data_IF_816622656436
#
_entry.id   IF_816622656436
#
_cell.length_a   1.000
_cell.length_b   1.000
_cell.length_c   1.000
_cell.angle_alpha   90.00
_cell.angle_beta   90.00
_cell.angle_gamma   90.00
#
_symmetry.space_group_name_H-M   'P 1'
#
loop_
_entity.id
_entity.type
_entity.pdbx_description
1 polymer ?
#
# COMPACT_ATOMS: atom_id res chain seq x y z
N UNK A 1 18.73 -22.41 63.38
CA UNK A 1 18.93 -20.91 63.32
C UNK A 1 19.73 -20.29 62.71
N UNK A 2 18.88 -19.79 61.49
CA UNK A 2 18.73 -18.98 60.29
C UNK A 2 18.32 -17.41 60.21
N UNK A 3 19.40 -16.30 60.02
CA UNK A 3 18.59 -15.47 60.61
C UNK A 3 18.27 -14.52 59.00
N UNK A 4 17.13 -14.08 58.91
CA UNK A 4 16.38 -13.36 57.73
C UNK A 4 17.14 -12.16 57.58
N UNK A 5 17.91 -11.29 57.14
CA UNK A 5 18.10 -9.85 56.79
C UNK A 5 16.98 -9.40 56.36
N UNK A 6 16.07 -8.19 56.79
CA UNK A 6 15.18 -7.88 55.83
C UNK A 6 15.60 -6.45 55.16
N UNK A 7 16.06 -6.46 53.54
CA UNK A 7 16.66 -4.96 53.07
C UNK A 7 15.32 -4.11 53.04
N UNK A 8 15.56 -2.77 53.62
CA UNK A 8 14.10 -2.00 53.09
C UNK A 8 14.91 -0.65 51.95
N UNK A 9 14.40 -0.84 50.66
CA UNK A 9 14.78 0.16 49.92
C UNK A 9 13.99 1.08 49.80
N UNK A 10 14.54 2.83 50.21
CA UNK A 10 13.89 3.67 50.01
C UNK A 10 14.15 4.03 48.77
N UNK A 11 12.98 4.63 48.35
CA UNK A 11 12.69 5.58 46.61
C UNK A 11 12.59 6.63 46.74
N UNK A 12 13.72 8.13 46.73
CA UNK A 12 13.53 8.77 46.73
C UNK A 12 12.46 9.54 45.75
N UNK A 13 11.18 9.96 45.92
CA UNK A 13 10.66 10.55 44.52
C UNK A 13 10.73 12.31 44.61
N UNK A 14 11.35 12.47 43.26
CA UNK A 14 12.15 13.91 43.30
C UNK A 14 10.77 14.37 42.26
N UNK A 15 10.46 16.02 43.06
CA UNK A 15 9.20 16.80 42.10
C UNK A 15 10.31 17.28 41.58
N UNK A 16 9.71 17.37 40.34
CA UNK A 16 10.60 18.38 39.15
C UNK A 16 9.45 19.58 39.14
N UNK A 17 9.49 20.70 39.66
CA UNK A 17 8.63 21.73 39.50
C UNK A 17 9.18 22.56 38.19
N UNK A 18 7.95 22.58 37.33
CA UNK A 18 8.76 23.14 35.41
C UNK A 18 7.60 24.47 35.93
N UNK A 19 7.92 25.28 35.87
CA UNK A 19 7.43 27.08 35.65
C UNK A 19 7.42 27.29 34.40
N UNK A 20 5.96 27.31 34.06
CA UNK A 20 5.67 27.82 32.55
C UNK A 20 5.96 28.99 32.35
N UNK A 21 6.88 29.65 31.55
CA UNK A 21 7.19 30.92 31.09
C UNK A 21 6.16 30.88 29.74
N UNK A 22 4.75 32.12 29.66
CA UNK A 22 4.00 32.31 28.64
C UNK A 22 4.72 33.94 27.70
N UNK A 23 5.16 33.37 26.64
CA UNK A 23 5.81 34.38 25.56
C UNK A 23 4.76 34.33 24.70
N UNK A 24 3.97 35.92 24.84
CA UNK A 24 2.84 36.39 24.14
C UNK A 24 3.71 37.20 22.35
N UNK A 25 3.49 36.07 21.53
CA UNK A 25 4.21 37.49 20.12
C UNK A 25 2.98 37.80 19.40
N UNK A 26 3.04 38.75 19.46
CA UNK A 26 1.91 39.65 18.76
C UNK A 26 2.26 39.77 17.19
N UNK A 27 1.19 38.75 16.16
CA UNK A 27 1.31 39.35 14.82
C UNK A 27 1.20 40.33 14.51
N UNK A 28 1.31 40.94 13.24
CA UNK A 28 1.01 42.37 12.76
C UNK A 28 -0.13 42.18 11.83
N UNK A 29 -0.77 43.18 12.08
CA UNK A 29 -2.11 43.24 11.00
C UNK A 29 -2.25 43.30 9.70
N UNK A 30 -3.16 43.29 8.33
CA UNK A 30 -3.06 43.22 7.34
C UNK A 30 -3.39 44.84 7.14
N UNK A 31 -3.11 45.36 6.15
CA UNK A 31 -3.19 46.85 5.41
C UNK A 31 -3.75 46.71 4.44
N UNK A 32 -5.07 47.85 4.22
CA UNK A 32 -6.54 47.81 3.36
C UNK A 32 -5.28 48.76 2.41
N UNK A 33 -6.10 48.54 0.95
CA UNK A 33 -6.57 48.77 0.11
C UNK A 33 -6.01 50.54 -0.71
N UNK A 34 -6.84 50.94 -1.46
CA UNK A 34 -7.65 50.71 -2.28
C UNK A 34 -7.38 50.62 -4.23
N UNK A 35 -8.01 50.34 -4.66
CA UNK A 35 -9.19 50.81 -6.14
C UNK A 35 -8.24 51.20 -7.32
N UNK A 36 -8.92 50.85 -8.40
CA UNK A 36 -9.74 51.84 -9.07
C UNK A 36 -9.27 51.51 -10.83
N UNK A 37 -10.25 51.09 -11.24
CA UNK A 37 -10.90 51.35 -12.81
C UNK A 37 -10.66 50.96 -13.99
N UNK A 38 -11.20 50.20 -14.82
CA UNK A 38 -10.93 50.26 -16.37
C UNK A 38 -11.46 51.42 -16.83
N UNK A 39 -11.70 51.76 -18.07
CA UNK A 39 -11.99 51.18 -19.44
C UNK A 39 -11.46 50.99 -20.10
N UNK A 40 -12.26 50.10 -21.41
CA UNK A 40 -13.00 50.31 -22.55
C UNK A 40 -12.63 50.54 -24.01
N UNK A 41 -13.29 49.59 -24.63
CA UNK A 41 -13.68 49.82 -26.48
C UNK A 41 -12.41 49.93 -27.19
N UNK A 42 -12.94 49.34 -28.41
CA UNK A 42 -13.56 49.00 -29.05
C UNK A 42 -12.79 48.63 -30.14
N UNK A 43 -13.94 47.63 -30.79
CA UNK A 43 -14.37 46.99 -32.74
C UNK A 43 -13.32 46.98 -33.54
N UNK A 44 -13.42 46.12 -34.13
CA UNK A 44 -13.47 46.09 -35.64
C UNK A 44 -13.42 44.92 -36.23
N UNK A 45 -14.66 44.83 -37.36
CA UNK A 45 -14.61 43.25 -38.52
C UNK A 45 -14.15 43.50 -39.38
N UNK A 46 -13.64 42.58 -39.87
CA UNK A 46 -13.75 42.25 -41.33
C UNK A 46 -13.37 40.33 -41.91
N UNK A 47 -14.53 40.29 -42.48
CA UNK A 47 -14.17 39.02 -43.66
C UNK A 47 -14.35 40.18 -44.83
N UNK A 48 -14.49 39.11 -46.44
CA UNK A 48 -14.63 37.96 -46.28
C UNK A 48 -13.66 37.18 -47.51
N UNK A 49 -13.12 35.85 -47.60
CA UNK A 49 -12.19 35.30 -48.59
C UNK A 49 -12.53 33.94 -49.07
N UNK A 50 -13.34 33.48 -49.78
CA UNK A 50 -13.67 32.30 -50.15
C UNK A 50 -12.85 31.44 -51.26
N UNK A 51 -12.97 30.20 -50.87
CA UNK A 51 -11.89 29.11 -51.53
C UNK A 51 -12.43 27.75 -51.13
N UNK A 52 -12.94 27.21 -51.93
CA UNK A 52 -13.33 26.20 -52.03
C UNK A 52 -12.68 24.91 -52.82
N UNK A 53 -12.07 24.35 -52.12
CA UNK A 53 -11.18 22.62 -52.43
C UNK A 53 -12.06 21.80 -52.22
N UNK A 54 -12.49 20.98 -52.86
CA UNK A 54 -13.43 19.56 -52.13
C UNK A 54 -12.08 18.39 -52.09
N UNK A 55 -12.28 18.02 -51.16
CA UNK A 55 -11.21 16.69 -50.78
C UNK A 55 -12.35 15.62 -50.02
N UNK A 56 -12.32 14.53 -50.85
CA UNK A 56 -12.77 13.07 -50.53
C UNK A 56 -12.87 12.48 -49.44
N UNK A 57 -13.97 12.07 -49.10
CA UNK A 57 -14.25 11.75 -47.68
C UNK A 57 -12.70 9.98 -47.35
N UNK A 58 -11.97 10.24 -46.33
CA UNK A 58 -11.53 9.03 -45.94
C UNK A 58 -12.56 8.77 -45.36
N UNK A 59 -12.26 7.11 -45.34
CA UNK A 59 -12.47 5.91 -44.32
C UNK A 59 -12.52 6.14 -43.13
N UNK A 60 -12.97 6.67 -42.10
CA UNK A 60 -12.90 6.23 -40.95
C UNK A 60 -12.93 4.69 -40.38
N UNK A 61 -12.06 4.50 -40.32
CA UNK A 61 -11.93 2.65 -39.85
C UNK A 61 -12.52 3.01 -38.19
N UNK A 62 -13.78 2.56 -38.04
CA UNK A 62 -14.21 2.57 -36.53
C UNK A 62 -13.19 1.52 -35.79
N UNK A 63 -12.90 2.32 -34.67
CA UNK A 63 -12.26 1.29 -33.61
C UNK A 63 -13.46 1.21 -32.71
N UNK A 64 -13.33 -0.20 -33.30
CA UNK A 64 -14.42 -1.36 -32.36
C UNK A 64 -13.66 -1.07 -30.25
N UNK A 65 -14.77 -0.65 -29.32
CA UNK A 65 -14.50 -0.95 -28.19
C UNK A 65 -13.61 -2.13 -27.89
N UNK A 66 -12.50 -2.60 -27.23
CA UNK A 66 -12.08 -3.70 -26.75
C UNK A 66 -12.91 -3.94 -25.46
N UNK A 67 -13.65 -5.13 -26.02
CA UNK A 67 -14.28 -5.71 -25.45
C UNK A 67 -13.96 -6.47 -24.25
N UNK A 68 -12.67 -5.86 -23.10
CA UNK A 68 -12.49 -6.54 -21.55
C UNK A 68 -13.07 -8.20 -21.68
N UNK A 69 -12.23 -8.60 -22.01
CA UNK A 69 -12.05 -9.99 -22.23
C UNK A 69 -12.03 -10.60 -20.46
N UNK A 70 -13.22 -11.35 -19.93
CA UNK A 70 -13.07 -11.92 -18.79
C UNK A 70 -11.95 -12.94 -18.39
N UNK A 71 -11.43 -12.84 -17.73
CA UNK A 71 -10.16 -13.67 -17.03
C UNK A 71 -10.07 -14.96 -17.45
N UNK A 72 -9.46 -15.42 -18.17
CA UNK A 72 -8.84 -17.14 -18.53
C UNK A 72 -8.28 -17.92 -16.79
N UNK A 73 -8.80 -18.19 -16.45
CA UNK A 73 -7.98 -19.16 -14.89
C UNK A 73 -6.89 -19.69 -15.44
N UNK A 74 -5.71 -19.37 -14.75
CA UNK A 74 -4.58 -19.43 -15.03
C UNK A 74 -4.65 -21.28 -15.34
N UNK A 75 -4.08 -21.52 -16.29
CA UNK A 75 -3.69 -23.03 -16.91
C UNK A 75 -3.28 -23.59 -15.65
N UNK A 76 -1.95 -23.23 -15.22
CA UNK A 76 -0.84 -24.07 -14.94
C UNK A 76 -1.24 -24.81 -13.54
N UNK A 77 -2.33 -24.23 -12.72
CA UNK A 77 -2.85 -24.68 -11.35
C UNK A 77 -2.07 -24.08 -10.47
N UNK A 78 -0.84 -22.73 -11.01
CA UNK A 78 -0.18 -22.37 -10.15
C UNK A 78 -1.08 -21.42 -8.88
N UNK A 79 -0.72 -21.06 -7.72
CA UNK A 79 -1.18 -20.26 -6.92
C UNK A 79 -1.47 -19.10 -7.23
N UNK A 80 -2.50 -18.15 -7.46
CA UNK A 80 -3.15 -16.93 -7.41
C UNK A 80 -3.34 -16.13 -6.09
N UNK A 81 -2.34 -14.86 -5.69
CA UNK A 81 -2.87 -13.77 -4.61
C UNK A 81 -3.58 -13.00 -5.32
N UNK A 82 -5.03 -12.30 -4.76
CA UNK A 82 -5.71 -10.93 -4.67
C UNK A 82 -5.54 -10.44 -3.74
N UNK A 83 -5.15 -8.90 -4.05
CA UNK A 83 -5.20 -7.78 -3.52
C UNK A 83 -4.57 -6.72 -3.35
N UNK A 84 -5.33 -5.39 -2.46
CA UNK A 84 -4.58 -4.25 -2.24
C UNK A 84 -5.15 -3.71 -1.13
N UNK A 85 -4.30 -2.55 -0.73
CA UNK A 85 -4.35 -1.78 0.40
C UNK A 85 -5.52 -0.83 0.62
N UNK A 86 -5.87 -0.15 1.47
CA UNK A 86 -5.89 1.27 1.90
C UNK A 86 -7.65 1.28 1.04
N UNK A 87 -9.01 0.33 1.43
CA UNK A 87 -9.67 -0.61 1.32
C UNK A 87 -11.58 0.71 2.11
N UNK A 88 -11.82 0.11 2.86
CA UNK A 88 -12.99 0.54 3.03
C UNK A 88 -13.61 1.77 3.99
N UNK A 89 -14.38 2.45 3.22
CA UNK A 89 -14.84 4.02 4.40
C UNK A 89 -16.26 3.73 3.87
N UNK A 90 -16.82 4.04 5.23
CA UNK A 90 -18.39 3.92 4.86
C UNK A 90 -19.27 5.09 4.33
N UNK A 91 -18.59 5.97 3.39
CA UNK A 91 -18.65 6.93 3.42
C UNK A 91 -18.71 6.69 1.57
N UNK A 92 -17.75 5.76 1.14
CA UNK A 92 -17.51 5.43 -0.06
C UNK A 92 -18.22 4.20 -0.92
N UNK A 93 -17.79 3.86 -1.94
CA UNK A 93 -18.48 2.81 -2.26
C UNK A 93 -17.08 2.16 -3.68
N UNK A 94 -16.00 2.17 -3.33
CA UNK A 94 -14.83 2.12 -4.23
C UNK A 94 -14.48 0.84 -3.85
N UNK A 95 -14.45 0.54 -2.57
CA UNK A 95 -14.07 -0.75 -1.92
C UNK A 95 -15.32 -2.09 -2.46
N UNK A 96 -16.53 -1.58 -2.76
CA UNK A 96 -17.86 -2.41 -3.30
C UNK A 96 -17.13 -2.62 -4.65
N UNK A 97 -16.87 -1.98 -5.46
CA UNK A 97 -16.00 -1.83 -6.73
C UNK A 97 -15.28 -2.84 -6.72
N UNK A 98 -14.24 -2.69 -5.91
CA UNK A 98 -12.82 -3.56 -6.10
C UNK A 98 -13.26 -4.98 -5.67
N UNK A 99 -14.15 -5.25 -4.54
CA UNK A 99 -14.93 -6.45 -4.19
C UNK A 99 -15.92 -6.99 -5.38
N UNK A 100 -16.01 -6.57 -6.10
CA UNK A 100 -16.95 -7.28 -7.39
C UNK A 100 -15.60 -7.13 -8.19
N UNK A 101 -14.60 -6.54 -8.04
CA UNK A 101 -13.24 -7.81 -8.75
C UNK A 101 -13.33 -9.10 -8.12
N UNK A 102 -12.99 -8.95 -6.66
CA UNK A 102 -12.38 -10.09 -6.17
C UNK A 102 -13.72 -11.45 -6.60
N UNK A 103 -14.85 -10.73 -6.91
CA UNK A 103 -15.89 -11.81 -6.92
C UNK A 103 -15.44 -12.92 -8.56
N UNK A 104 -15.26 -12.04 -9.39
CA UNK A 104 -14.93 -12.27 -10.55
C UNK A 104 -13.29 -13.18 -10.94
N UNK A 105 -12.61 -13.15 -9.76
CA UNK A 105 -11.57 -13.60 -10.02
C UNK A 105 -11.14 -15.04 -8.70
N UNK A 106 -10.69 -15.87 -8.77
CA UNK A 106 -10.32 -17.07 -8.23
C UNK A 106 -9.19 -16.79 -7.49
N UNK A 107 -8.76 -16.98 -6.21
CA UNK A 107 -7.19 -16.90 -5.58
C UNK A 107 -7.80 -16.67 -4.35
N UNK A 108 -6.56 -16.69 -3.48
CA UNK A 108 -6.33 -16.55 -1.88
C UNK A 108 -6.20 -14.77 -1.87
N UNK A 109 -7.06 -14.29 -1.21
CA UNK A 109 -6.95 -12.80 -0.99
C UNK A 109 -6.11 -12.72 0.30
N UNK A 110 -5.31 -11.13 0.02
CA UNK A 110 -4.61 -10.38 0.76
C UNK A 110 -5.12 -8.95 0.84
N UNK A 111 -4.58 -8.24 1.87
CA UNK A 111 -4.91 -6.99 2.49
C UNK A 111 -3.31 -6.52 2.62
N UNK A 112 -3.39 -4.91 1.85
CA UNK A 112 -2.02 -4.23 2.17
C UNK A 112 -2.29 -2.93 3.71
N UNK A 113 -3.07 -3.15 4.24
CA UNK A 113 -3.43 -3.00 5.46
C UNK A 113 -4.21 -1.26 5.20
N UNK A 114 -4.37 -0.94 5.94
CA UNK A 114 -5.48 0.05 6.29
C UNK A 114 -6.68 -0.11 5.73
N UNK A 115 -7.17 -1.30 6.16
CA UNK A 115 -8.62 -2.37 6.54
C UNK A 115 -10.01 -1.57 6.11
N UNK A 116 -10.10 -0.54 7.03
CA UNK A 116 -11.15 0.21 7.55
C UNK A 116 -11.05 1.44 8.18
N UNK A 117 -11.27 2.41 7.32
CA UNK A 117 -11.10 3.95 7.77
C UNK A 117 -12.40 4.53 8.48
N UNK A 118 -12.22 5.37 9.70
CA UNK A 118 -11.18 6.00 9.69
C UNK A 118 -10.15 5.24 10.95
N UNK A 119 -10.53 4.33 11.67
CA UNK A 119 -10.02 4.14 13.05
C UNK A 119 -9.85 2.61 13.16
N UNK A 120 -10.50 1.91 12.19
CA UNK A 120 -9.99 0.32 12.24
C UNK A 120 -10.59 -0.25 13.12
N UNK A 121 -12.08 0.48 13.71
CA UNK A 121 -12.86 0.21 14.71
C UNK A 121 -13.75 -1.02 14.56
N UNK A 122 -14.36 -1.51 15.35
CA UNK A 122 -14.90 -2.80 14.80
C UNK A 122 -16.07 -2.43 14.41
N UNK A 123 -16.42 -1.55 14.38
CA UNK A 123 -18.12 -0.77 13.60
C UNK A 123 -17.79 -0.59 11.84
N UNK A 124 -16.39 0.23 11.76
CA UNK A 124 -15.90 -0.10 10.51
C UNK A 124 -15.81 -1.37 9.75
N UNK A 125 -14.88 -2.23 10.40
CA UNK A 125 -14.66 -3.23 10.06
C UNK A 125 -16.37 -4.28 9.76
N UNK A 126 -17.33 -3.98 10.54
CA UNK A 126 -18.36 -4.47 10.34
C UNK A 126 -18.97 -4.16 9.69
N UNK A 127 -19.36 -2.82 9.34
CA UNK A 127 -20.61 -1.89 8.60
C UNK A 127 -19.82 -1.57 7.28
N UNK A 128 -18.24 -1.05 7.32
CA UNK A 128 -18.01 -0.67 5.75
C UNK A 128 -17.03 -2.23 5.48
N UNK A 129 -16.07 -2.62 5.73
CA UNK A 129 -15.39 -3.74 5.34
C UNK A 129 -16.13 -4.88 4.87
N UNK A 130 -17.19 -5.09 5.99
CA UNK A 130 -18.00 -6.72 5.71
C UNK A 130 -18.65 -6.66 4.52
N UNK A 131 -19.41 -5.85 4.26
CA UNK A 131 -20.51 -5.57 3.55
C UNK A 131 -19.78 -5.63 2.16
N UNK A 132 -18.30 -5.57 1.99
CA UNK A 132 -17.37 -5.35 0.54
C UNK A 132 -16.44 -6.31 0.73
N UNK A 133 -15.41 -6.34 1.06
CA UNK A 133 -14.39 -7.67 0.74
C UNK A 133 -14.78 -8.11 2.34
N UNK A 134 -14.77 -8.24 3.46
CA UNK A 134 -15.80 -9.08 4.12
C UNK A 134 -16.01 -10.47 3.68
N UNK A 135 -17.12 -10.41 2.53
CA UNK A 135 -17.30 -11.33 2.07
C UNK A 135 -16.50 -12.40 1.29
N UNK A 136 -15.48 -12.19 1.57
CA UNK A 136 -13.94 -13.00 0.93
C UNK A 136 -13.02 -13.26 1.98
N UNK A 137 -13.80 -13.21 3.51
CA UNK A 137 -13.07 -13.68 5.10
C UNK A 137 -12.51 -15.48 4.17
N UNK A 138 -13.63 -16.17 4.08
CA UNK A 138 -12.99 -17.92 3.72
C UNK A 138 -12.03 -17.93 2.89
N UNK A 139 -11.29 -17.29 2.11
CA UNK A 139 -9.98 -16.64 1.20
C UNK A 139 -9.28 -16.03 1.26
N UNK A 140 -9.51 -14.94 2.11
CA UNK A 140 -8.27 -14.32 3.16
C UNK A 140 -7.43 -14.50 3.47
N UNK A 141 -6.07 -14.61 4.11
CA UNK A 141 -5.31 -15.83 4.49
C UNK A 141 -4.19 -14.80 4.78
N UNK A 142 -3.37 -13.72 4.25
CA UNK A 142 -2.80 -12.40 4.40
C UNK A 142 -3.13 -11.15 4.76
N UNK A 143 -3.40 -10.81 6.06
CA UNK A 143 -3.81 -10.06 6.31
C UNK A 143 -2.70 -8.52 6.84
N UNK A 144 -2.61 -7.32 5.99
CA UNK A 144 -1.54 -6.56 6.53
C UNK A 144 -1.64 -5.40 8.01
N UNK A 145 -1.51 -5.47 9.03
CA UNK A 145 -1.78 -4.05 9.42
C UNK A 145 -1.55 -2.94 9.29
N UNK A 146 -2.15 -1.82 9.08
CA UNK A 146 -1.95 -0.42 8.21
C UNK A 146 -1.86 0.49 9.63
N UNK A 147 -1.88 1.65 9.69
CA UNK A 147 -1.62 2.47 10.54
C UNK A 147 -2.93 3.10 11.16
N UNK A 148 -4.12 3.18 10.27
CA UNK A 148 -5.26 3.52 10.38
C UNK A 148 -5.80 2.69 11.32
N UNK A 149 -5.29 0.75 10.75
CA UNK A 149 -5.53 -0.33 11.74
C UNK A 149 -5.51 0.20 12.95
N UNK A 150 -4.65 0.59 13.57
CA UNK A 150 -4.11 0.87 14.83
C UNK A 150 -4.77 1.94 15.60
N UNK A 151 -5.31 2.72 15.10
CA UNK A 151 -5.88 4.04 15.65
C UNK A 151 -7.12 3.37 16.84
N UNK A 152 -8.05 2.23 16.99
CA UNK A 152 -8.52 1.53 17.81
C UNK A 152 -7.80 0.43 18.71
N UNK A 153 -7.29 1.18 20.06
CA UNK A 153 -7.19 -0.35 20.97
C UNK A 153 -5.76 -1.31 20.38
N UNK A 154 -4.76 -0.40 19.59
CA UNK A 154 -4.01 -1.00 18.88
C UNK A 154 -4.04 -2.29 18.10
N UNK A 155 -5.10 -2.12 17.24
CA UNK A 155 -5.16 -3.19 16.70
C UNK A 155 -6.38 -4.32 16.85
N UNK A 156 -6.88 -4.35 18.28
CA UNK A 156 -7.76 -5.31 18.89
C UNK A 156 -8.73 -5.45 17.99
N UNK A 157 -9.52 -4.50 17.12
CA UNK A 157 -10.81 -4.75 16.45
C UNK A 157 -9.93 -5.74 15.61
N UNK A 158 -9.21 -5.24 14.67
CA UNK A 158 -8.77 -6.00 13.54
C UNK A 158 -8.28 -7.23 13.78
N UNK A 159 -7.69 -7.98 14.58
CA UNK A 159 -6.99 -8.95 15.26
C UNK A 159 -8.45 -9.68 15.66
N UNK A 160 -9.75 -9.26 16.06
CA UNK A 160 -11.11 -10.06 16.45
C UNK A 160 -11.52 -10.79 15.41
N UNK A 161 -11.21 -9.80 13.93
CA UNK A 161 -11.93 -10.02 12.93
C UNK A 161 -11.46 -10.58 11.94
N UNK A 162 -9.96 -10.87 11.46
CA UNK A 162 -9.77 -11.19 10.71
C UNK A 162 -8.45 -12.61 11.55
N UNK A 163 -8.56 -13.10 12.52
CA UNK A 163 -8.11 -13.56 13.77
C UNK A 163 -6.69 -14.16 12.90
N UNK A 164 -6.26 -15.66 12.78
CA UNK A 164 -5.11 -16.09 12.36
C UNK A 164 -4.89 -15.56 10.77
N UNK A 165 -5.48 -14.65 9.93
CA UNK A 165 -5.33 -14.26 8.45
C UNK A 165 -4.67 -12.60 9.09
N UNK A 166 -4.48 -12.44 10.49
CA UNK A 166 -4.09 -10.43 10.43
C UNK A 166 -2.66 -11.30 12.31
N UNK A 167 -2.96 -12.06 12.57
CA UNK A 167 -2.32 -12.13 13.84
C UNK A 167 -2.31 -13.81 14.57
N UNK A 168 -1.01 -14.73 14.48
CA UNK A 168 -0.69 -15.60 14.59
C UNK A 168 1.09 -15.59 15.87
N UNK A 169 0.26 -16.58 16.91
CA UNK A 169 0.94 -16.05 17.96
C UNK A 169 1.27 -14.82 18.74
N UNK A 170 0.22 -13.89 18.04
CA UNK A 170 -0.23 -12.65 18.73
C UNK A 170 0.92 -11.63 18.79
N UNK A 171 1.37 -12.20 17.88
CA UNK A 171 2.16 -11.37 16.80
C UNK A 171 1.59 -11.17 15.38
N UNK A 172 1.59 -9.47 14.89
CA UNK A 172 1.10 -9.22 13.13
C UNK A 172 2.16 -9.44 12.03
N UNK A 173 3.39 -10.36 12.15
CA UNK A 173 4.08 -10.79 11.44
C UNK A 173 4.39 -12.08 11.68
N UNK A 174 4.39 -13.11 10.13
CA UNK A 174 4.22 -13.89 10.20
C UNK A 174 4.70 -14.59 8.41
N UNK A 175 4.95 -15.56 8.33
CA UNK A 175 5.28 -16.52 7.09
C UNK A 175 4.17 -17.75 6.87
N UNK A 176 3.89 -17.95 5.78
CA UNK A 176 3.74 -19.03 4.92
C UNK A 176 4.21 -19.34 3.92
N UNK A 177 4.28 -20.69 3.40
CA UNK A 177 4.58 -21.36 1.92
C UNK A 177 3.48 -21.20 1.38
N UNK A 178 3.68 -20.86 0.23
CA UNK A 178 2.32 -20.97 -0.66
C UNK A 178 2.63 -21.74 -2.41
N UNK A 179 3.05 -22.73 -2.70
CA UNK A 179 3.54 -23.70 -3.52
C UNK A 179 4.99 -23.52 -3.18
N UNK A 180 5.81 -22.98 -4.55
CA UNK A 180 6.87 -22.19 -4.31
C UNK A 180 7.45 -21.57 -3.80
N UNK A 181 6.64 -20.97 -2.91
CA UNK A 181 6.97 -19.43 -2.30
C UNK A 181 7.07 -19.27 -0.70
N UNK A 182 8.03 -18.39 -0.52
CA UNK A 182 7.60 -18.18 1.25
C UNK A 182 7.24 -16.72 1.15
N UNK A 183 6.12 -16.59 1.36
CA UNK A 183 5.31 -14.84 1.50
C UNK A 183 5.27 -15.14 3.08
N UNK A 184 5.45 -13.67 2.81
CA UNK A 184 5.57 -13.34 4.30
C UNK A 184 4.78 -11.41 4.41
N UNK A 185 4.11 -11.70 6.08
CA UNK A 185 3.55 -10.39 6.23
C UNK A 185 4.12 -9.83 7.79
N UNK A 186 4.62 -8.34 7.32
CA UNK A 186 5.29 -7.71 7.90
C UNK A 186 4.72 -6.54 8.89
N UNK A 187 5.06 -5.76 9.92
CA UNK A 187 3.98 -5.04 11.00
C UNK A 187 5.37 -3.80 10.19
N UNK A 188 4.55 -2.88 9.78
CA UNK A 188 5.53 -1.93 8.93
C UNK A 188 5.22 -0.50 9.89
N UNK A 189 4.42 -0.40 11.15
CA UNK A 189 4.42 0.43 11.65
C UNK A 189 5.20 0.61 12.53
N UNK A 190 6.31 1.36 12.06
CA UNK A 190 7.64 0.85 12.58
C UNK A 190 7.47 2.30 14.14
N UNK A 191 6.54 3.34 13.52
CA UNK A 191 6.76 4.41 14.81
C UNK A 191 5.97 4.47 15.51
N UNK A 192 4.45 3.70 15.12
CA UNK A 192 3.75 3.77 16.24
C UNK A 192 3.14 2.46 17.31
N UNK A 193 4.23 1.69 17.03
CA UNK A 193 4.47 0.43 17.58
C UNK A 193 5.74 0.54 18.51
N UNK A 194 6.51 1.47 18.96
CA UNK A 194 7.86 1.52 19.60
C UNK A 194 8.87 1.13 19.37
N UNK A 195 9.41 1.45 18.11
CA UNK A 195 10.30 0.68 17.08
C UNK A 195 10.69 -0.54 16.70
N UNK A 196 9.79 -1.54 16.32
CA UNK A 196 9.54 -2.52 16.19
C UNK A 196 10.43 -3.05 14.72
N UNK A 197 10.60 -2.10 14.09
CA UNK A 197 11.41 -2.13 12.53
C UNK A 197 12.95 -1.97 12.86
N UNK A 198 13.32 -1.59 14.17
CA UNK A 198 15.39 -1.75 13.99
C UNK A 198 15.40 -2.96 13.87
N UNK A 199 16.90 -2.55 13.37
CA UNK A 199 17.60 -4.05 12.56
C UNK A 199 17.55 -5.03 14.05
N UNK A 200 17.71 -4.37 15.18
CA UNK A 200 17.67 -5.78 16.54
C UNK A 200 16.09 -5.71 17.08
N UNK A 201 15.26 -5.27 16.36
CA UNK A 201 14.07 -5.57 17.12
C UNK A 201 13.23 -6.99 16.99
N UNK A 202 12.55 -7.56 17.70
CA UNK A 202 12.03 -9.11 17.35
C UNK A 202 11.39 -9.37 16.38
N UNK A 203 11.03 -8.29 15.85
CA UNK A 203 10.86 -8.78 14.50
C UNK A 203 11.45 -9.09 13.22
N UNK A 204 12.37 -8.12 13.15
CA UNK A 204 13.83 -8.02 12.22
C UNK A 204 14.57 -9.30 12.16
N UNK A 205 14.44 -9.50 13.41
CA UNK A 205 15.41 -11.12 14.37
C UNK A 205 14.77 -12.02 14.09
N UNK A 206 13.44 -12.25 13.57
CA UNK A 206 12.78 -13.22 13.72
C UNK A 206 12.39 -13.25 12.03
N UNK A 207 12.25 -11.74 11.11
CA UNK A 207 12.49 -12.25 9.61
C UNK A 207 13.98 -12.99 9.11
N UNK A 208 14.97 -12.70 9.87
CA UNK A 208 16.22 -12.91 9.66
C UNK A 208 16.08 -14.60 9.74
N UNK A 209 15.62 -15.10 10.97
CA UNK A 209 15.96 -16.41 11.04
C UNK A 209 14.86 -17.18 10.80
N UNK A 210 13.82 -16.70 10.35
CA UNK A 210 12.89 -17.34 9.34
C UNK A 210 13.34 -16.98 7.50
N UNK A 211 14.19 -16.49 7.47
CA UNK A 211 14.29 -16.27 6.08
C UNK A 211 15.50 -17.19 5.69
N UNK A 212 16.31 -17.61 6.80
CA UNK A 212 17.55 -18.44 6.87
C UNK A 212 17.11 -19.94 7.17
N UNK A 213 15.59 -19.95 7.14
CA UNK A 213 15.04 -21.89 7.52
C UNK A 213 14.36 -21.97 6.33
N UNK A 214 13.96 -21.11 5.89
CA UNK A 214 13.49 -21.21 4.34
C UNK A 214 13.88 -21.79 3.21
N UNK A 215 13.19 -22.92 2.71
CA UNK A 215 13.68 -23.55 1.22
C UNK A 215 13.24 -23.40 -0.03
N UNK A 216 12.32 -22.53 0.20
CA UNK A 216 11.55 -21.66 -0.99
C UNK A 216 12.49 -21.40 -1.72
N UNK A 217 11.57 -21.59 -3.11
CA UNK A 217 12.96 -20.69 -4.15
C UNK A 217 12.40 -19.16 -4.45
N UNK A 218 11.19 -18.74 -4.38
CA UNK A 218 10.30 -17.48 -4.13
C UNK A 218 10.24 -16.70 -2.63
N UNK A 219 10.90 -15.30 -2.97
CA UNK A 219 10.28 -14.64 -1.72
C UNK A 219 8.89 -13.40 -1.89
N UNK A 220 7.97 -13.69 -1.42
CA UNK A 220 7.04 -12.28 -1.32
C UNK A 220 7.12 -12.15 0.00
N UNK A 221 8.03 -10.25 -0.08
CA UNK A 221 6.64 -9.96 1.50
C UNK A 221 5.95 -8.67 1.14
N UNK A 222 5.25 -8.48 2.08
CA UNK A 222 3.83 -7.66 2.10
C UNK A 222 3.92 -6.87 3.67
N UNK A 223 4.12 -5.56 3.39
CA UNK A 223 3.63 -4.52 4.68
C UNK A 223 2.94 -3.65 4.17
N UNK A 224 3.31 -2.33 5.17
CA UNK A 224 1.52 -1.54 4.82
C UNK A 224 2.79 -0.50 4.40
N UNK A 225 3.74 0.65 4.80
CA UNK A 225 4.54 1.58 4.62
C UNK A 225 5.38 0.87 3.32
N UNK A 226 5.55 1.85 2.44
CA UNK A 226 6.42 1.30 1.44
C UNK A 226 7.85 1.51 1.58
N UNK A 227 9.16 1.21 1.11
CA UNK A 227 10.33 1.55 1.12
C UNK A 227 10.93 2.53 0.29
N UNK A 228 9.88 2.66 -1.16
CA UNK A 228 10.29 3.48 -2.16
C UNK A 228 8.94 4.01 -2.44
N UNK A 229 8.50 5.46 -2.60
CA UNK A 229 7.47 5.80 -3.01
C UNK A 229 7.48 7.00 -4.10
N UNK A 230 6.77 7.50 -4.73
CA UNK A 230 6.09 8.55 -5.19
C UNK A 230 5.30 9.59 -4.82
N UNK A 231 4.30 8.66 -4.45
CA UNK A 231 3.23 9.16 -3.47
C UNK A 231 3.38 10.21 -2.60
N UNK A 232 2.30 10.73 -1.85
CA UNK A 232 2.14 11.83 -1.05
C UNK A 232 2.91 11.86 0.70
N UNK A 233 3.02 10.22 0.80
CA UNK A 233 3.94 9.52 2.05
C UNK A 233 4.89 9.55 1.79
N UNK A 234 5.41 8.84 0.64
CA UNK A 234 6.93 9.11 -0.16
C UNK A 234 7.56 7.74 0.83
N UNK A 235 8.85 7.81 0.20
CA UNK A 235 10.12 6.72 1.08
C UNK A 235 9.72 6.53 2.54
N UNK A 236 8.91 5.51 2.71
CA UNK A 236 9.46 5.24 4.49
C UNK A 236 11.42 4.30 4.96
N UNK A 237 11.91 5.15 5.33
CA UNK A 237 13.13 4.90 6.07
C UNK A 237 13.27 3.67 6.93
N UNK A 238 12.23 3.88 7.99
CA UNK A 238 12.09 3.01 8.97
C UNK A 238 11.78 1.43 8.88
N UNK A 239 11.23 1.04 7.69
CA UNK A 239 11.32 -0.24 7.09
C UNK A 239 12.55 -0.77 6.71
N UNK A 240 13.95 -0.05 5.72
CA UNK A 240 14.73 -0.43 5.99
C UNK A 240 15.73 -1.55 5.89
N UNK A 241 15.25 -2.29 7.69
CA UNK A 241 15.75 -3.00 8.41
C UNK A 241 15.13 -4.07 7.16
N UNK A 242 13.95 -4.18 7.15
CA UNK A 242 13.05 -5.23 6.21
C UNK A 242 13.93 -5.87 5.33
N UNK A 243 13.89 -4.51 4.31
CA UNK A 243 14.52 -4.25 2.64
C UNK A 243 15.86 -5.03 3.14
N UNK A 244 17.03 -4.69 4.03
CA UNK A 244 18.24 -4.88 4.37
C UNK A 244 18.14 -6.73 4.31
N UNK A 245 17.27 -7.20 4.97
CA UNK A 245 17.04 -8.30 5.42
C UNK A 245 16.81 -9.39 4.14
N UNK A 246 15.57 -8.51 3.59
CA UNK A 246 14.86 -9.23 2.36
C UNK A 246 15.91 -9.53 1.11
N UNK A 247 16.63 -8.27 0.90
CA UNK A 247 17.89 -8.46 0.03
C UNK A 247 19.17 -9.36 0.10
N UNK A 248 19.43 -9.54 1.47
CA UNK A 248 20.43 -10.25 2.18
C UNK A 248 20.21 -11.75 1.15
N UNK A 249 19.22 -12.12 1.24
CA UNK A 249 18.71 -13.60 0.77
C UNK A 249 18.34 -13.52 -0.97
N UNK A 250 17.88 -12.19 -1.26
CA UNK A 250 17.45 -12.32 -2.88
C UNK A 250 16.16 -12.46 -2.80
N UNK A 251 15.56 -12.17 -1.98
CA UNK A 251 14.19 -11.93 -2.21
C UNK A 251 13.60 -11.10 -3.46
N UNK A 252 12.43 -11.45 -4.05
CA UNK A 252 11.77 -11.44 -5.42
C UNK A 252 10.90 -9.64 -5.70
N UNK A 253 10.37 -9.90 -4.50
CA UNK A 253 8.80 -9.04 -4.88
C UNK A 253 8.28 -8.29 -3.16
N UNK A 254 8.15 -7.32 -3.38
CA UNK A 254 7.91 -6.60 -2.15
C UNK A 254 6.30 -6.33 -2.50
N UNK A 255 5.16 -5.80 -1.64
CA UNK A 255 3.84 -5.37 -1.75
C UNK A 255 3.77 -4.28 -0.81
N UNK A 256 3.38 -3.55 -1.25
CA UNK A 256 2.71 -1.96 0.07
C UNK A 256 1.72 -1.79 -0.42
N UNK A 257 0.95 -0.84 0.79
CA UNK A 257 -0.32 0.01 0.43
C UNK A 257 0.40 1.78 0.88
N UNK A 258 -0.47 2.09 1.83
CA UNK A 258 0.02 3.33 2.22
C UNK A 258 -0.43 4.76 1.32
N UNK A 259 -0.05 4.82 0.07
CA UNK A 259 0.37 5.58 -0.59
C UNK A 259 -1.12 5.25 -1.81
N UNK A 260 -2.24 6.19 -2.38
CA UNK A 260 -3.17 5.83 -2.30
C UNK A 260 -3.31 5.82 -3.51
N UNK A 261 -2.18 5.12 -4.27
CA UNK A 261 -2.07 4.49 -5.58
C UNK A 261 -1.23 3.65 -6.32
N UNK A 262 -1.30 3.10 -7.18
CA UNK A 262 -0.43 2.46 -7.94
C UNK A 262 0.86 2.86 -8.43
N UNK A 263 1.91 1.97 -8.02
CA UNK A 263 3.25 2.14 -8.07
C UNK A 263 3.43 1.31 -8.22
N UNK A 264 4.82 0.93 -9.45
CA UNK A 264 5.68 -0.59 -9.83
C UNK A 264 7.13 0.43 -9.85
N UNK A 265 8.19 -0.39 -9.38
CA UNK A 265 9.66 -0.10 -9.46
C UNK A 265 10.21 -0.91 -10.48
N UNK A 266 11.17 -0.83 -11.49
CA UNK A 266 12.42 -1.24 -11.40
C UNK A 266 13.08 -2.55 -10.14
N UNK A 267 13.40 -3.52 -10.35
CA UNK A 267 14.44 -4.41 -9.08
C UNK A 267 15.59 -3.09 -8.53
N UNK A 268 15.86 -3.01 -7.44
CA UNK A 268 16.32 -2.23 -6.95
C UNK A 268 16.44 -2.89 -5.20
N UNK A 269 18.30 -2.08 -4.99
CA UNK A 269 18.98 -2.18 -3.66
C UNK A 269 18.55 -1.53 -2.65
N UNK A 270 18.46 -1.76 -1.52
CA UNK A 270 18.31 -1.11 -0.12
C UNK A 270 18.24 0.16 -0.28
N UNK A 271 19.70 0.79 -1.24
CA UNK A 271 19.76 2.11 -1.09
C UNK A 271 18.83 3.04 -2.49
N UNK A 272 18.19 2.10 -3.14
CA UNK A 272 17.59 2.31 -4.44
C UNK A 272 17.72 2.35 -5.52
N UNK A 273 19.17 2.03 -5.51
CA UNK A 273 19.55 2.38 -6.90
C UNK A 273 19.48 0.45 -7.76
N UNK A 274 19.11 1.04 -8.97
CA UNK A 274 18.70 -0.27 -10.12
C UNK A 274 19.31 -1.10 -9.65
N UNK A 275 19.00 -2.03 -9.50
CA UNK A 275 19.77 -3.50 -10.24
C UNK A 275 18.88 -4.69 -10.06
N UNK A 276 19.03 -5.15 -11.29
CA UNK A 276 18.44 -5.89 -12.54
C UNK A 276 18.69 -7.75 -12.44
N UNK A 277 20.21 -7.45 -10.90
CA UNK A 277 20.38 -8.85 -11.37
C UNK A 277 20.05 -9.54 -9.56
N UNK A 278 20.09 -8.86 -8.45
CA UNK A 278 19.51 -9.04 -7.58
C UNK A 278 18.34 -8.33 -6.65
N UNK A 279 17.92 -7.22 -7.38
CA UNK A 279 17.01 -6.16 -6.83
C UNK A 279 15.73 -6.86 -6.61
N UNK A 280 15.27 -6.11 -5.68
CA UNK A 280 13.68 -6.41 -5.30
C UNK A 280 12.95 -5.63 -5.93
N UNK A 281 11.90 -6.20 -6.40
CA UNK A 281 10.75 -5.48 -7.58
C UNK A 281 9.76 -4.87 -5.99
N UNK A 282 9.32 -3.82 -6.37
CA UNK A 282 7.95 -3.14 -5.29
C UNK A 282 7.37 -2.69 -5.95
N UNK A 283 5.86 -3.16 -5.44
CA UNK A 283 4.91 -2.73 -5.97
C UNK A 283 3.89 -2.06 -4.96
N UNK A 284 3.61 -0.61 -4.92
CA UNK A 284 2.33 -0.17 -3.89
C UNK A 284 1.45 -0.02 -4.67
N UNK A 285 0.24 -0.63 -3.90
CA UNK A 285 -0.92 -0.91 -4.42
C UNK A 285 -2.31 -0.52 -2.89
N UNK A 286 -2.23 0.75 -2.73
CA UNK A 286 -2.99 1.85 -2.01
C UNK A 286 -4.50 2.41 -2.85
N UNK A 287 -5.05 1.26 -3.98
CA UNK A 287 -5.76 1.52 -4.88
C UNK A 287 -7.46 0.47 -4.17
N UNK A 288 -7.22 0.16 -2.86
CA UNK A 288 -8.73 -0.64 -2.56
C UNK A 288 -9.70 -0.03 -2.43
N UNK A 289 -9.86 1.05 -2.23
CA UNK A 289 -11.29 1.76 -2.66
C UNK A 289 -11.33 3.32 -1.72
N UNK A 290 -10.57 3.76 -1.02
CA UNK A 290 -9.99 5.23 -0.31
C UNK A 290 -9.72 5.70 -1.26
N UNK A 291 -10.25 7.22 -1.18
CA UNK A 291 -9.64 8.45 -2.64
C UNK A 291 -8.24 8.12 -2.93
N UNK A 292 -8.28 8.25 -4.17
CA UNK A 292 -6.99 8.17 -4.96
C UNK A 292 -6.53 9.51 -4.41
N UNK A 293 -4.88 9.30 -5.00
CA UNK A 293 -3.65 10.58 -4.32
C UNK A 293 -3.17 10.73 -5.46
N UNK A 294 -2.64 12.17 -6.03
CA UNK A 294 -1.75 12.69 -6.98
C UNK A 294 -0.38 12.59 -6.65
N UNK A 295 0.01 12.21 -7.31
CA UNK A 295 2.23 11.87 -7.00
C UNK A 295 2.39 13.32 -6.77
N UNK A 296 3.09 13.17 -5.65
CA UNK A 296 4.19 13.91 -5.39
C UNK A 296 5.22 14.85 -5.87
N UNK A 297 5.98 13.61 -6.32
CA UNK A 297 7.37 13.06 -6.71
C UNK A 297 7.78 12.16 -8.04
N UNK A 298 8.57 12.10 -8.49
CA UNK A 298 8.90 10.86 -9.09
C UNK A 298 10.12 9.92 -8.63
N UNK A 299 9.65 8.84 -8.12
CA UNK A 299 10.91 8.51 -7.30
C UNK A 299 12.13 7.69 -8.34
N UNK A 300 13.01 7.25 -8.13
CA UNK A 300 14.44 6.92 -8.74
C UNK A 300 13.46 5.56 -9.45
N UNK A 301 13.75 4.74 -10.37
CA UNK A 301 13.49 3.15 -10.60
C UNK A 301 12.00 3.23 -10.77
N UNK A 302 10.99 3.97 -10.29
CA UNK A 302 9.71 3.76 -10.51
C UNK A 302 9.27 3.99 -12.54
N UNK A 303 9.11 2.61 -12.57
CA UNK A 303 8.60 2.58 -14.32
C UNK A 303 6.97 2.53 -14.21
N UNK A 304 6.48 2.27 -13.80
CA UNK A 304 4.85 2.39 -14.08
C UNK A 304 3.97 2.80 -12.59
N UNK A 305 3.34 4.00 -13.14
CA UNK A 305 2.13 4.43 -12.06
C UNK A 305 0.81 5.29 -12.22
N UNK A 306 0.10 5.52 -11.36
CA UNK A 306 -1.07 5.34 -11.74
C UNK A 306 -1.76 5.67 -10.66
N UNK A 307 -2.50 7.27 -10.40
CA UNK A 307 -3.95 7.57 -9.25
C UNK A 307 -4.86 7.89 -10.17
N UNK A 308 -5.24 7.24 -11.53
CA UNK A 308 -6.31 6.87 -11.80
C UNK A 308 -7.73 5.73 -11.79
N UNK A 309 -7.34 4.90 -11.16
CA UNK A 309 -8.38 3.68 -11.08
C UNK A 309 -8.01 3.41 -9.81
N UNK A 310 -9.47 2.82 -9.22
CA UNK A 310 -8.79 1.58 -7.97
C UNK A 310 -9.12 0.83 -9.05
N UNK A 311 -8.48 -0.79 -7.84
CA UNK A 311 -8.04 -2.01 -8.42
C UNK A 311 -7.75 -2.95 -7.35
N UNK A 312 -7.01 -4.48 -7.68
CA UNK A 312 -6.53 -5.31 -7.37
C UNK A 312 -5.48 -5.71 -8.01
N UNK A 313 -4.78 -6.11 -7.99
CA UNK A 313 -3.14 -6.93 -8.28
C UNK A 313 -4.15 -8.30 -8.19
N UNK A 314 -3.68 -9.00 -9.16
CA UNK A 314 -3.55 -10.44 -9.41
C UNK A 314 -2.16 -10.73 -9.33
N UNK A 315 -1.94 -12.05 -8.91
CA UNK A 315 -0.10 -12.04 -8.98
C UNK A 315 -0.52 -13.90 -8.99
N UNK A 316 0.21 -14.21 -9.89
CA UNK A 316 0.39 -16.18 -10.36
C UNK A 316 1.73 -16.19 -10.10
N UNK A 317 1.57 -17.23 -8.99
CA UNK A 317 3.05 -17.89 -8.06
C UNK A 317 3.54 -19.03 -8.50
N UNK A 318 4.15 -18.45 -10.13
CA UNK A 318 4.69 -19.81 -10.73
C UNK A 318 6.13 -20.60 -10.02
N UNK A 319 6.64 -21.74 -10.17
CA UNK A 319 7.78 -22.68 -9.15
C UNK A 319 8.44 -22.08 -9.56
N UNK A 320 9.61 -20.82 -10.60
CA UNK A 320 10.62 -20.24 -10.43
C UNK A 320 10.82 -18.82 -10.62
N UNK A 321 9.49 -18.32 -10.79
CA UNK A 321 8.78 -16.54 -11.38
C UNK A 321 7.68 -15.98 -10.87
N UNK A 322 6.99 -15.14 -11.48
CA UNK A 322 5.44 -14.85 -11.24
C UNK A 322 4.85 -13.86 -12.07
N UNK A 323 3.28 -14.25 -13.01
CA UNK A 323 3.32 -13.00 -13.67
C UNK A 323 2.32 -12.25 -12.52
N UNK A 324 1.85 -11.10 -13.36
CA UNK A 324 0.84 -10.46 -12.41
C UNK A 324 0.16 -8.91 -12.99
N UNK A 325 -1.02 -8.67 -12.81
CA UNK A 325 -1.73 -7.99 -13.57
C UNK A 325 -2.36 -7.39 -12.74
N UNK A 326 -2.85 -6.04 -12.88
CA UNK A 326 -3.41 -4.88 -12.15
C UNK A 326 -4.99 -4.70 -12.69
N UNK A 327 -5.95 -4.77 -11.73
CA UNK A 327 -7.12 -5.06 -12.18
C UNK A 327 -7.89 -3.56 -12.16
N UNK A 328 -8.25 -3.53 -13.12
CA UNK A 328 -9.01 -1.18 -12.41
C UNK A 328 -10.60 -1.75 -12.44
N UNK A 329 -11.20 -1.39 -11.75
CA UNK A 329 -12.39 -1.17 -11.34
C UNK A 329 -13.21 -0.61 -12.72
N UNK A 330 -12.93 0.00 -13.87
CA UNK A 330 -13.00 0.78 -14.55
C UNK A 330 -12.96 0.69 -16.33
N UNK A 331 -11.72 -0.27 -16.01
CA UNK A 331 -10.75 -0.22 -17.08
C UNK A 331 -9.68 0.81 -17.46
N UNK A 332 -9.59 2.15 -17.02
CA UNK A 332 -8.87 2.88 -17.39
C UNK A 332 -7.35 3.02 -16.97
N UNK A 333 -6.84 2.18 -16.68
CA UNK A 333 -5.83 2.41 -16.57
C UNK A 333 -5.44 0.45 -16.09
N UNK A 334 -3.81 -0.55 -16.53
CA UNK A 334 -3.83 -1.26 -16.65
C UNK A 334 -1.69 -2.09 -16.88
N UNK A 335 -1.54 -2.34 -15.60
CA UNK A 335 -0.26 -2.91 -15.94
C UNK A 335 -0.30 -4.36 -15.88
N UNK A 336 0.56 -5.05 -16.23
CA UNK A 336 0.49 -6.64 -16.47
C UNK A 336 2.51 -6.74 -16.68
N UNK A 337 2.83 -7.85 -16.11
CA UNK A 337 4.27 -8.39 -16.65
C UNK A 337 4.27 -9.80 -15.82
N UNK A 338 5.79 -9.52 -15.99
CA UNK A 338 6.42 -11.29 -15.02
C UNK A 338 7.77 -11.35 -14.71
N UNK A 339 8.10 -11.68 -13.55
CA UNK A 339 9.23 -11.53 -13.41
C UNK A 339 10.10 -13.37 -12.84
N UNK A 340 11.08 -13.39 -13.17
CA UNK A 340 12.24 -14.55 -12.64
C UNK A 340 12.85 -14.29 -11.24
N UNK A 341 12.55 -15.54 -10.24
CA UNK A 341 13.16 -15.96 -8.99
C UNK A 341 14.13 -15.76 -8.82
N UNK A 342 15.30 -15.58 -7.50
CA UNK A 342 16.72 -15.59 -7.81
C UNK A 342 17.14 -16.34 -7.61
#
# INVERSE_FOLDING_TARGET
MVRLGLAVILAAVGTVLVVGGLMNVAGPAPSDGPGASAPGSDVAAASPGSGVAAASPAATRGVEPATARAPTPSPSGDPVLLGAGDIARCDGTDDEATAALLEGLPGIVFTLGDNAYEDGSTAELRDCYGPSWGRFLDRTRFVVTGNHDLHTDDGAPEAAYFGDAAVRDGVTWFSEDVGAWHVIVLDGNCGLLGGRCGADSPQVRWLRDDLAASTARCTLAMWHQPRFSSGQHGNDRAVAPFWDALYAVGADLVLNGHDHDYERFAPQDPDGNADGARGITEMVVGTGGIGLEDFETSAANSIVRSSLAHGVIELTLQPSGWGFRFVSTDGSFSDQGHGTCH
#
